data_IF_261972494346
#
_entry.id   IF_261972494346
#
_cell.length_a   1.000
_cell.length_b   1.000
_cell.length_c   1.000
_cell.angle_alpha   90.00
_cell.angle_beta   90.00
_cell.angle_gamma   90.00
#
_symmetry.space_group_name_H-M   'P 1'
#
loop_
_entity.id
_entity.type
_entity.pdbx_description
1 polymer ?
#
# COMPACT_ATOMS: atom_id res chain seq x y z
N UNK A 1 -14.40 -27.58 -4.88
CA UNK A 1 -13.27 -26.29 -4.67
C UNK A 1 -13.34 -25.89 -2.93
N UNK A 2 -12.39 -25.96 -2.36
CA UNK A 2 -12.15 -25.68 -0.82
C UNK A 2 -13.17 -24.58 -0.63
N UNK A 3 -13.97 -24.62 0.45
CA UNK A 3 -15.06 -24.25 1.08
C UNK A 3 -13.89 -22.58 1.61
N UNK A 4 -12.62 -22.68 2.17
CA UNK A 4 -11.56 -21.85 2.17
C UNK A 4 -11.40 -20.54 1.37
N UNK A 5 -11.30 -21.57 0.24
CA UNK A 5 -11.08 -20.81 -1.25
C UNK A 5 -11.77 -20.37 -1.58
N UNK A 6 -12.89 -20.45 -1.76
CA UNK A 6 -14.42 -20.18 -2.06
C UNK A 6 -14.45 -18.26 -1.48
N UNK A 7 -13.79 -18.67 0.42
CA UNK A 7 -14.17 -16.96 1.06
C UNK A 7 -12.91 -16.56 0.77
N UNK A 8 -11.82 -16.98 0.37
CA UNK A 8 -10.54 -15.76 0.27
C UNK A 8 -10.74 -15.01 -1.06
N UNK A 9 -11.46 -15.48 -2.18
CA UNK A 9 -11.70 -15.10 -3.17
C UNK A 9 -12.81 -14.06 -3.07
N UNK A 10 -14.16 -14.56 -2.74
CA UNK A 10 -15.04 -13.38 -2.25
C UNK A 10 -14.30 -12.52 -1.45
N UNK A 11 -13.30 -12.97 -0.12
CA UNK A 11 -13.55 -11.58 0.68
C UNK A 11 -12.05 -10.90 -0.32
N UNK A 12 -10.69 -11.33 -1.28
CA UNK A 12 -10.26 -10.37 -1.90
C UNK A 12 -10.73 -9.13 -3.01
N UNK A 13 -11.88 -10.38 -3.91
CA UNK A 13 -12.28 -9.52 -5.13
C UNK A 13 -13.52 -8.21 -4.35
N UNK A 14 -14.15 -8.60 -3.44
CA UNK A 14 -15.34 -7.37 -2.91
C UNK A 14 -14.47 -6.65 -2.20
N UNK A 15 -13.40 -6.47 -1.59
CA UNK A 15 -12.82 -5.80 -0.55
C UNK A 15 -11.71 -5.22 -1.03
N UNK A 16 -10.49 -6.51 -1.26
CA UNK A 16 -9.39 -5.62 -1.77
C UNK A 16 -9.67 -4.85 -2.98
N UNK A 17 -10.17 -5.39 -4.13
CA UNK A 17 -10.18 -5.17 -5.53
C UNK A 17 -11.58 -3.92 -5.52
N UNK A 18 -12.69 -4.57 -5.58
CA UNK A 18 -13.73 -3.49 -6.20
C UNK A 18 -13.79 -2.66 -5.24
N UNK A 19 -13.69 -2.47 -3.79
CA UNK A 19 -13.67 -1.45 -2.98
C UNK A 19 -12.64 0.14 -2.98
N UNK A 20 -11.44 -1.25 -3.19
CA UNK A 20 -10.38 -0.37 -2.98
C UNK A 20 -10.27 0.23 -4.57
N UNK A 21 -10.33 -0.32 -5.44
CA UNK A 21 -9.88 0.49 -6.78
C UNK A 21 -11.00 1.30 -7.06
N UNK A 22 -12.05 0.83 -6.99
CA UNK A 22 -13.27 2.15 -7.29
C UNK A 22 -13.22 3.13 -6.44
N UNK A 23 -12.51 3.31 -5.52
CA UNK A 23 -12.22 4.37 -4.46
C UNK A 23 -11.07 4.73 -4.62
N UNK A 24 -10.24 4.44 -5.45
CA UNK A 24 -9.13 4.80 -6.16
C UNK A 24 -9.47 5.40 -6.78
N UNK A 25 -9.51 5.34 -7.60
CA UNK A 25 -10.11 5.35 -9.31
C UNK A 25 -10.80 6.75 -9.22
N UNK A 26 -11.76 6.94 -8.67
CA UNK A 26 -12.85 8.21 -7.95
C UNK A 26 -11.84 8.84 -7.24
N UNK A 27 -11.38 8.67 -6.66
CA UNK A 27 -10.26 10.35 -6.06
C UNK A 27 -8.76 10.21 -6.63
N UNK A 28 -8.42 9.15 -7.29
CA UNK A 28 -7.63 9.37 -8.14
C UNK A 28 -7.87 10.64 -9.15
N UNK A 29 -8.84 11.27 -9.55
CA UNK A 29 -9.14 11.95 -10.47
C UNK A 29 -9.39 13.03 -9.96
N UNK A 30 -10.00 13.26 -9.12
CA UNK A 30 -9.75 14.36 -8.29
C UNK A 30 -8.68 15.20 -7.04
N UNK A 31 -7.45 14.62 -7.48
CA UNK A 31 -6.29 15.23 -7.14
C UNK A 31 -5.28 14.93 -8.14
N UNK A 32 -3.89 15.71 -8.29
CA UNK A 32 -2.69 15.91 -9.54
C UNK A 32 -2.22 14.14 -9.31
N UNK A 33 -1.87 13.84 -10.56
CA UNK A 33 -0.91 12.88 -10.75
C UNK A 33 0.00 12.66 -9.49
N UNK A 34 1.12 13.82 -9.16
CA UNK A 34 1.65 13.87 -8.35
C UNK A 34 1.71 13.53 -6.86
N UNK A 35 0.30 14.15 -6.69
CA UNK A 35 -0.22 14.09 -5.02
C UNK A 35 -0.66 12.47 -4.84
N UNK A 36 -1.43 11.75 -6.37
CA UNK A 36 -1.76 10.32 -6.02
C UNK A 36 -0.75 9.66 -6.12
N UNK A 37 0.86 9.79 -6.88
CA UNK A 37 1.89 9.27 -6.50
C UNK A 37 2.53 9.50 -5.08
N UNK A 38 2.33 10.12 -4.67
CA UNK A 38 3.14 10.75 -3.20
C UNK A 38 2.41 9.74 -2.70
N UNK A 39 0.30 9.77 -2.34
CA UNK A 39 0.26 9.13 -1.82
C UNK A 39 -0.12 7.04 -1.67
N UNK A 40 0.24 6.73 -3.05
CA UNK A 40 0.55 5.25 -3.27
C UNK A 40 1.37 4.97 -3.14
N UNK A 41 2.84 5.75 -2.99
CA UNK A 41 4.10 4.78 -2.48
C UNK A 41 4.23 5.05 -0.79
N UNK A 42 3.35 5.70 -0.15
CA UNK A 42 3.04 5.37 0.91
C UNK A 42 2.34 4.14 1.20
N UNK A 43 1.64 3.73 0.68
CA UNK A 43 0.87 1.87 0.66
C UNK A 43 2.19 1.34 1.53
N UNK A 44 3.17 1.00 1.10
CA UNK A 44 4.05 -0.34 1.52
C UNK A 44 4.27 0.33 3.36
N UNK A 45 4.05 1.33 3.70
CA UNK A 45 4.52 2.18 5.03
C UNK A 45 3.23 1.42 5.76
N UNK A 46 1.96 1.69 5.57
CA UNK A 46 0.58 1.05 5.84
C UNK A 46 0.69 -0.09 6.50
N UNK A 47 0.89 -0.96 5.35
CA UNK A 47 1.67 -2.32 4.88
C UNK A 47 1.87 -3.17 5.97
N UNK A 48 3.16 -2.92 6.22
CA UNK A 48 3.97 -2.48 7.45
C UNK A 48 3.53 -2.61 8.57
N UNK A 49 2.66 -1.50 9.06
CA UNK A 49 2.07 -0.84 9.80
C UNK A 49 1.61 -2.27 10.45
N UNK A 50 0.41 -2.20 9.39
CA UNK A 50 -0.83 -3.23 9.25
C UNK A 50 -0.57 -4.48 9.47
N UNK A 51 0.44 -5.42 8.79
CA UNK A 51 1.47 -6.86 9.37
C UNK A 51 1.94 -6.61 11.10
N UNK A 52 2.73 -5.81 11.24
CA UNK A 52 3.09 -5.74 12.46
C UNK A 52 2.35 -5.47 13.61
N UNK A 53 0.64 -4.94 13.48
CA UNK A 53 -0.20 -4.53 14.59
C UNK A 53 -1.36 -5.96 13.90
N UNK A 54 -1.25 -6.43 13.01
CA UNK A 54 -2.57 -7.51 12.92
C UNK A 54 -1.74 -8.71 12.99
N UNK A 55 -0.89 -9.13 12.78
CA UNK A 55 0.03 -10.61 12.31
C UNK A 55 0.64 -10.57 13.22
N UNK A 56 1.53 -9.45 14.21
CA UNK A 56 2.58 -9.55 14.97
C UNK A 56 3.77 -9.59 14.48
N UNK A 57 4.18 -9.46 13.10
CA UNK A 57 5.20 -9.78 12.15
C UNK A 57 6.13 -8.98 12.82
N UNK A 58 7.39 -9.24 13.06
CA UNK A 58 8.57 -8.71 13.90
C UNK A 58 8.87 -8.95 12.83
N UNK A 59 9.06 -7.17 12.35
CA UNK A 59 10.29 -7.13 11.39
C UNK A 59 11.94 -7.41 11.65
N UNK A 60 12.05 -8.52 10.85
CA UNK A 60 13.48 -8.87 10.61
C UNK A 60 14.84 -7.93 10.40
N UNK A 61 15.89 -7.61 10.59
CA UNK A 61 16.89 -7.07 10.25
C UNK A 61 16.75 -6.33 8.69
N UNK A 62 16.98 -7.40 8.09
CA UNK A 62 15.95 -7.21 6.49
C UNK A 62 14.75 -6.68 6.01
N UNK A 63 14.24 -6.48 6.84
CA UNK A 63 12.67 -6.01 7.21
C UNK A 63 13.18 -4.57 6.98
N UNK A 64 13.32 -4.30 8.48
CA UNK A 64 13.98 -3.14 8.39
C UNK A 64 14.48 -2.02 7.58
N UNK A 65 15.81 -2.79 7.00
CA UNK A 65 16.69 -2.32 5.77
C UNK A 65 15.75 -1.84 4.48
N UNK A 66 14.89 -2.99 4.25
CA UNK A 66 13.67 -2.76 3.14
C UNK A 66 12.86 -1.33 3.15
N UNK A 67 12.13 -1.47 4.49
CA UNK A 67 11.55 -0.45 4.89
C UNK A 67 12.04 0.77 5.06
N UNK A 68 13.22 1.28 5.32
CA UNK A 68 14.42 2.41 5.01
C UNK A 68 14.51 2.49 3.77
N UNK A 69 14.62 1.63 3.12
CA UNK A 69 15.17 2.33 1.67
C UNK A 69 13.42 2.23 0.87
N UNK A 70 12.70 1.86 0.94
CA UNK A 70 11.31 2.43 0.64
C UNK A 70 10.76 3.77 1.17
N UNK A 71 11.45 4.24 2.16
CA UNK A 71 11.33 5.33 2.98
C UNK A 71 12.25 6.55 2.34
N UNK A 72 13.47 6.20 1.75
CA UNK A 72 14.39 6.89 1.37
C UNK A 72 13.68 7.39 -0.05
N UNK A 73 13.25 5.98 -0.38
CA UNK A 73 12.89 6.28 -2.38
C UNK A 73 11.44 7.45 -2.22
N UNK A 74 10.50 7.46 -1.34
CA UNK A 74 9.38 7.99 -1.26
C UNK A 74 9.97 9.81 -1.13
N UNK A 75 10.98 9.50 -0.05
CA UNK A 75 11.33 11.22 0.66
C UNK A 75 12.36 11.81 -0.54
N UNK A 76 13.00 11.04 -1.48
CA UNK A 76 13.82 11.37 -2.48
C UNK A 76 12.66 11.58 -3.58
N UNK A 77 11.54 11.33 -4.03
CA UNK A 77 10.64 11.78 -5.00
C UNK A 77 9.99 13.04 -4.84
N UNK A 78 9.83 12.75 -3.10
CA UNK A 78 9.25 13.85 -3.06
C UNK A 78 9.77 15.11 -2.95
N UNK A 79 10.89 15.19 -2.44
CA UNK A 79 12.15 16.57 -2.54
C UNK A 79 12.93 16.50 -3.69
N UNK A 80 12.13 15.77 -4.29
CA UNK A 80 13.13 16.19 -5.96
C UNK A 80 12.70 17.34 -6.38
N UNK A 81 13.03 18.37 -6.75
CA UNK A 81 12.01 19.65 -7.48
C UNK A 81 11.59 19.30 -8.83
N UNK A 82 10.23 19.29 -8.98
CA UNK A 82 9.93 19.15 -10.44
C UNK A 82 10.25 20.84 -11.03
N UNK A 83 11.10 20.76 -11.54
CA UNK A 83 11.36 21.59 -12.81
C UNK A 83 10.16 21.55 -13.60
#
# INVERSE_FOLDING_TARGET
>A
MNNEVVIAILYTTLFATILTTSMQTKFQQAVTPTRASIIFSMEPIFAALTAYFFINEKLSNFGIAGAAFIFIGILTSELWPKK
#
